data_IF_525526820107
#
_entry.id   IF_525526820107
#
_cell.length_a   1.000
_cell.length_b   1.000
_cell.length_c   1.000
_cell.angle_alpha   90.00
_cell.angle_beta   90.00
_cell.angle_gamma   90.00
#
_symmetry.space_group_name_H-M   'P 1'
#
loop_
_entity.id
_entity.type
_entity.pdbx_description
1 polymer ?
#
# COMPACT_ATOMS: atom_id res chain seq x y z
N UNK A 1 -13.59 8.41 -39.19
CA UNK A 1 -13.71 9.70 -38.73
C UNK A 1 -11.77 9.07 -38.78
N UNK A 2 -11.22 9.67 -39.28
CA UNK A 2 -9.52 10.25 -38.71
C UNK A 2 -9.12 10.79 -37.29
N UNK A 3 -9.05 9.85 -36.34
CA UNK A 3 -8.65 9.52 -34.89
C UNK A 3 -7.31 9.76 -34.73
N UNK A 4 -7.00 10.47 -35.77
CA UNK A 4 -5.19 10.28 -36.06
C UNK A 4 -4.91 11.55 -35.67
N UNK A 5 -5.35 12.37 -35.09
CA UNK A 5 -5.16 14.19 -35.08
C UNK A 5 -5.18 14.78 -33.57
N UNK A 6 -5.77 13.79 -32.51
CA UNK A 6 -6.13 14.05 -31.43
C UNK A 6 -4.67 14.07 -30.24
N UNK A 7 -4.35 14.95 -30.06
CA UNK A 7 -2.79 15.09 -29.18
C UNK A 7 -3.36 14.84 -27.77
N UNK A 8 -2.31 14.30 -26.90
CA UNK A 8 -2.69 13.74 -25.29
C UNK A 8 -1.48 14.47 -24.79
N UNK A 9 -1.64 14.43 -23.38
CA UNK A 9 -0.37 15.08 -22.29
C UNK A 9 0.60 13.42 -23.00
N UNK A 10 1.90 14.17 -22.16
CA UNK A 10 2.97 12.70 -22.80
C UNK A 10 2.52 11.86 -22.42
N UNK A 11 2.27 11.88 -20.84
CA UNK A 11 2.09 10.03 -20.24
C UNK A 11 0.89 9.37 -20.78
N UNK A 12 0.32 9.66 -21.61
CA UNK A 12 -0.91 9.32 -22.18
C UNK A 12 -0.87 8.17 -23.62
N UNK A 13 -0.99 7.24 -23.24
CA UNK A 13 -0.55 6.50 -25.23
C UNK A 13 -2.38 6.28 -25.48
N UNK A 14 -2.50 5.66 -26.31
CA UNK A 14 -3.47 5.36 -27.43
C UNK A 14 -3.50 4.07 -27.77
N UNK A 15 -4.77 3.49 -27.57
CA UNK A 15 -4.95 2.41 -28.16
C UNK A 15 -5.88 2.01 -28.89
N UNK A 16 -6.14 0.67 -29.76
CA UNK A 16 -6.87 0.34 -31.15
C UNK A 16 -6.99 -0.93 -30.74
N UNK A 17 -8.51 -1.34 -30.23
CA UNK A 17 -8.74 -2.24 -30.24
C UNK A 17 -9.11 -3.15 -31.24
N UNK A 18 -8.55 -4.31 -31.39
CA UNK A 18 -9.24 -5.32 -32.79
C UNK A 18 -10.50 -4.89 -33.48
N UNK A 19 -11.29 -4.76 -32.78
CA UNK A 19 -12.63 -4.48 -33.14
C UNK A 19 -13.53 -3.35 -33.57
N UNK A 20 -12.64 -1.99 -33.57
CA UNK A 20 -12.43 -0.81 -34.27
C UNK A 20 -13.48 -0.65 -33.81
N UNK A 21 -14.55 -0.30 -32.75
CA UNK A 21 -15.50 0.03 -32.00
C UNK A 21 -15.28 0.62 -31.14
N UNK A 22 -14.18 1.40 -30.91
CA UNK A 22 -13.72 2.21 -29.60
C UNK A 22 -11.97 2.86 -30.14
N UNK A 23 -11.79 4.05 -29.78
CA UNK A 23 -10.45 4.11 -29.31
C UNK A 23 -10.26 4.67 -27.78
N UNK A 24 -9.42 3.87 -27.37
CA UNK A 24 -9.15 4.33 -25.64
C UNK A 24 -7.70 5.38 -25.94
N UNK A 25 -7.76 5.93 -25.00
CA UNK A 25 -6.53 7.07 -24.58
C UNK A 25 -6.46 6.86 -22.85
N UNK A 26 -5.30 6.23 -22.64
CA UNK A 26 -5.21 5.98 -21.25
C UNK A 26 -4.01 6.08 -20.30
N UNK A 27 -3.75 6.93 -19.44
CA UNK A 27 -2.51 6.64 -18.78
C UNK A 27 -2.11 5.67 -17.61
N UNK A 28 -1.45 5.27 -17.97
CA UNK A 28 -0.94 3.62 -17.43
C UNK A 28 0.12 3.82 -16.15
N UNK A 29 0.02 2.98 -15.30
CA UNK A 29 0.72 3.15 -13.81
C UNK A 29 1.43 2.64 -13.34
N UNK A 30 2.95 2.24 -13.34
CA UNK A 30 3.06 1.11 -12.63
C UNK A 30 3.57 1.22 -11.29
N UNK A 31 3.06 0.74 -10.08
CA UNK A 31 3.26 0.93 -9.36
C UNK A 31 4.42 -0.17 -8.76
N UNK A 32 5.50 0.37 -7.85
CA UNK A 32 6.57 -0.19 -7.29
C UNK A 32 6.22 -1.49 -6.15
N UNK A 33 5.12 -1.21 -5.76
CA UNK A 33 4.60 -2.15 -5.08
C UNK A 33 3.50 -3.85 -5.67
N UNK A 34 3.03 -3.51 -6.69
CA UNK A 34 2.02 -4.50 -7.48
C UNK A 34 2.80 -4.77 -8.78
N UNK A 35 3.17 -5.57 -9.23
CA UNK A 35 4.06 -5.89 -10.43
C UNK A 35 3.33 -5.98 -11.64
N UNK A 36 1.97 -5.47 -10.99
CA UNK A 36 1.21 -5.46 -12.44
C UNK A 36 0.86 -3.72 -12.69
N UNK A 37 1.14 -3.86 -13.94
CA UNK A 37 0.64 -1.99 -14.41
C UNK A 37 -0.72 -2.20 -14.65
N UNK A 38 -1.43 -0.69 -14.02
CA UNK A 38 -3.10 -0.67 -14.32
C UNK A 38 -3.06 0.75 -14.72
N UNK A 39 -4.17 1.04 -15.63
CA UNK A 39 -4.43 2.38 -15.83
C UNK A 39 -5.51 3.41 -14.97
N UNK A 40 -4.20 3.76 -14.59
CA UNK A 40 -4.79 5.33 -13.63
C UNK A 40 -5.93 5.77 -14.59
N UNK A 41 -5.87 6.73 -15.81
CA UNK A 41 -6.84 7.12 -16.38
C UNK A 41 -7.50 6.68 -17.44
N UNK A 42 -8.77 6.78 -17.81
CA UNK A 42 -8.28 6.00 -19.47
C UNK A 42 -10.08 6.87 -19.77
N UNK A 43 -10.10 7.25 -21.35
CA UNK A 43 -11.25 7.99 -22.04
C UNK A 43 -11.33 7.11 -23.06
N UNK A 44 -12.28 6.11 -23.14
CA UNK A 44 -12.75 5.49 -24.68
C UNK A 44 -13.56 6.03 -24.93
N UNK A 45 -13.42 6.30 -26.73
CA UNK A 45 -14.40 7.21 -27.24
C UNK A 45 -14.77 5.76 -28.36
N UNK A 46 -16.55 5.49 -28.31
CA UNK A 46 -17.17 4.49 -29.11
C UNK A 46 -17.82 4.89 -30.12
N UNK A 47 -17.54 4.53 -30.90
CA UNK A 47 -18.58 4.30 -32.58
C UNK A 47 -19.37 5.41 -32.85
N UNK A 48 -20.12 5.12 -31.96
CA UNK A 48 -21.54 6.11 -31.83
C UNK A 48 -21.11 7.46 -30.92
N UNK A 49 -19.69 7.33 -30.72
CA UNK A 49 -19.12 8.89 -30.34
C UNK A 49 -19.80 8.77 -28.87
N UNK A 50 -19.95 8.32 -28.26
CA UNK A 50 -20.21 7.92 -26.25
C UNK A 50 -18.95 7.97 -25.82
N UNK A 51 -18.64 9.04 -24.86
CA UNK A 51 -17.48 8.66 -24.09
C UNK A 51 -18.03 8.23 -22.65
N UNK A 52 -16.73 7.29 -22.43
CA UNK A 52 -16.36 6.63 -21.12
C UNK A 52 -15.33 7.05 -20.67
N UNK A 53 -15.43 7.85 -19.81
CA UNK A 53 -13.98 8.16 -18.55
C UNK A 53 -14.21 6.92 -17.38
N UNK A 54 -12.82 6.37 -17.58
CA UNK A 54 -12.74 5.85 -15.95
C UNK A 54 -11.54 6.25 -15.21
N UNK A 55 -11.16 5.95 -14.03
CA UNK A 55 -10.00 6.42 -13.10
C UNK A 55 -9.96 4.50 -12.09
N UNK A 56 -8.75 4.02 -12.37
CA UNK A 56 -8.50 2.88 -11.52
C UNK A 56 -9.64 1.67 -12.01
N UNK A 57 -10.05 1.57 -13.34
CA UNK A 57 -10.82 1.18 -13.51
C UNK A 57 -12.51 1.48 -13.15
N UNK A 58 -12.77 2.32 -12.46
CA UNK A 58 -14.48 2.57 -12.17
C UNK A 58 -14.75 3.95 -13.42
N UNK A 59 -15.85 3.42 -13.98
CA UNK A 59 -16.61 4.36 -14.88
C UNK A 59 -16.98 5.74 -13.71
N UNK A 60 -16.56 6.79 -14.05
CA UNK A 60 -16.96 7.64 -13.30
C UNK A 60 -18.32 8.67 -14.14
N UNK A 61 -19.41 8.76 -13.56
CA UNK A 61 -20.38 8.76 -14.15
C UNK A 61 -20.68 10.83 -14.05
N UNK A 62 -19.42 11.20 -13.79
CA UNK A 62 -19.84 12.44 -13.61
C UNK A 62 -19.91 13.59 -14.65
N UNK A 63 -21.20 14.10 -14.90
CA UNK A 63 -21.59 15.14 -15.78
C UNK A 63 -21.05 16.24 -16.11
N UNK A 64 -19.87 16.70 -15.22
CA UNK A 64 -19.37 17.77 -15.00
C UNK A 64 -18.10 17.87 -16.22
N UNK A 65 -17.75 17.01 -16.43
CA UNK A 65 -16.63 16.37 -17.20
C UNK A 65 -17.29 16.21 -18.53
N UNK A 66 -18.40 15.53 -18.57
CA UNK A 66 -19.23 14.87 -19.86
C UNK A 66 -19.85 16.14 -20.26
N UNK A 67 -20.42 16.84 -19.66
CA UNK A 67 -20.99 18.39 -20.47
C UNK A 67 -20.53 18.93 -21.22
N UNK A 68 -19.45 18.76 -21.74
CA UNK A 68 -18.67 19.60 -22.88
C UNK A 68 -19.84 19.13 -24.14
N UNK A 69 -20.48 20.42 -24.51
CA UNK A 69 -20.94 20.03 -25.93
C UNK A 69 -20.38 19.54 -27.02
N UNK A 70 -21.38 18.64 -27.81
CA UNK A 70 -21.23 18.05 -28.95
C UNK A 70 -19.47 17.38 -28.96
N UNK A 71 -19.45 16.47 -28.54
CA UNK A 71 -18.46 15.28 -28.29
C UNK A 71 -18.40 14.93 -29.88
N UNK A 72 -18.88 15.61 -31.10
CA UNK A 72 -18.73 14.89 -32.38
C UNK A 72 -17.32 15.33 -32.83
N UNK A 73 -16.99 16.29 -32.63
CA UNK A 73 -15.39 17.40 -32.37
C UNK A 73 -14.39 16.60 -31.47
N UNK A 74 -13.46 16.48 -32.54
CA UNK A 74 -11.61 15.76 -31.96
C UNK A 74 -11.06 16.95 -31.00
N UNK A 75 -11.58 18.57 -31.11
CA UNK A 75 -10.91 19.32 -30.33
C UNK A 75 -11.39 19.23 -28.47
N UNK A 76 -12.79 18.48 -28.81
CA UNK A 76 -13.52 18.61 -27.64
C UNK A 76 -12.74 17.38 -26.91
N UNK A 77 -13.11 16.24 -27.54
CA UNK A 77 -12.46 15.02 -26.82
C UNK A 77 -11.09 15.27 -26.35
N UNK A 78 -9.97 16.19 -27.20
CA UNK A 78 -8.79 16.77 -26.53
C UNK A 78 -8.75 17.15 -25.42
N UNK A 79 -9.70 18.14 -25.90
CA UNK A 79 -10.11 19.23 -24.28
C UNK A 79 -10.61 18.26 -22.87
N UNK A 80 -11.60 17.30 -23.14
CA UNK A 80 -11.47 16.55 -22.18
C UNK A 80 -10.36 15.61 -22.14
N UNK A 81 -9.72 14.98 -22.33
CA UNK A 81 -8.52 14.39 -21.78
C UNK A 81 -7.41 15.41 -20.84
N UNK A 82 -7.50 16.00 -21.46
CA UNK A 82 -6.34 17.54 -20.81
C UNK A 82 -6.86 17.71 -19.26
N UNK A 83 -8.13 17.55 -19.21
CA UNK A 83 -9.07 18.36 -18.38
C UNK A 83 -9.34 17.25 -17.74
N UNK A 84 -9.08 16.14 -17.44
CA UNK A 84 -9.15 14.97 -16.89
C UNK A 84 -7.69 14.84 -16.03
N UNK A 85 -7.09 14.84 -16.82
CA UNK A 85 -5.70 14.71 -16.52
C UNK A 85 -5.13 15.70 -15.55
N UNK A 86 -5.65 17.03 -15.40
CA UNK A 86 -5.84 18.20 -14.63
C UNK A 86 -6.20 18.02 -13.56
N UNK A 87 -7.47 17.17 -13.97
CA UNK A 87 -8.25 16.48 -12.12
C UNK A 87 -8.22 15.92 -11.28
N UNK A 88 -8.48 16.95 -10.44
CA UNK A 88 -7.82 16.43 -8.58
C UNK A 88 -8.30 15.34 -8.12
N UNK A 89 -7.79 14.17 -8.48
CA UNK A 89 -8.56 12.49 -8.20
C UNK A 89 -8.00 12.42 -6.40
N UNK A 90 -9.14 11.93 -5.96
CA UNK A 90 -8.90 11.39 -4.78
C UNK A 90 -7.98 10.19 -4.66
N UNK A 91 -7.22 10.06 -3.37
CA UNK A 91 -5.66 9.14 -3.43
C UNK A 91 -6.40 8.06 -2.63
N UNK A 92 -7.25 8.24 -1.77
CA UNK A 92 -8.47 6.83 -0.99
C UNK A 92 -7.06 6.61 -0.22
N UNK A 93 -7.69 5.59 0.30
CA UNK A 93 -6.75 5.16 1.71
C UNK A 93 -6.27 3.68 2.07
N UNK A 94 -5.07 3.53 2.07
CA UNK A 94 -4.98 1.75 2.41
C UNK A 94 -5.07 1.80 4.17
N UNK A 95 -6.27 0.61 4.14
CA UNK A 95 -6.55 0.16 5.34
C UNK A 95 -6.32 -1.65 5.70
N UNK A 96 -5.05 -1.57 7.28
CA UNK A 96 -4.82 -2.71 6.90
C UNK A 96 -5.64 -3.91 7.15
N UNK A 97 -5.41 -4.68 7.11
CA UNK A 97 -6.44 -6.27 6.96
C UNK A 97 -7.17 -6.21 8.43
N UNK A 98 -6.71 -6.22 8.99
CA UNK A 98 -7.78 -5.91 10.84
C UNK A 98 -8.24 -5.22 10.68
N UNK A 99 -8.60 -4.30 10.15
CA UNK A 99 -9.52 -3.11 9.80
C UNK A 99 -10.27 -3.05 9.48
N UNK A 100 -10.45 -3.69 8.65
CA UNK A 100 -11.30 -3.99 6.74
C UNK A 100 -12.58 -4.27 7.39
N UNK A 101 -12.86 -4.92 8.56
CA UNK A 101 -14.24 -5.11 9.24
C UNK A 101 -15.10 -4.23 9.94
N UNK A 102 -14.50 -2.85 9.73
CA UNK A 102 -15.00 -1.47 10.21
C UNK A 102 -15.65 -0.87 8.96
N UNK A 103 -15.29 -1.24 7.56
CA UNK A 103 -15.64 -0.32 6.41
C UNK A 103 -17.26 -0.89 6.06
N UNK A 104 -17.74 0.33 5.65
CA UNK A 104 -19.36 0.87 5.05
C UNK A 104 -19.13 0.16 3.99
N UNK A 105 -20.49 -0.37 3.58
CA UNK A 105 -21.02 -0.46 1.87
C UNK A 105 -20.95 0.38 1.09
N UNK A 106 -20.07 1.78 1.35
CA UNK A 106 -20.07 2.94 0.55
C UNK A 106 -18.90 3.15 0.23
N UNK A 107 -17.88 2.10 0.82
CA UNK A 107 -16.33 1.81 -0.11
C UNK A 107 -16.41 0.41 -0.93
N UNK A 108 -15.32 1.20 -1.65
CA UNK A 108 -14.74 -0.19 -2.65
C UNK A 108 -13.53 0.14 -2.39
N UNK A 109 -12.52 -1.18 -2.74
CA UNK A 109 -10.98 -1.45 -3.30
C UNK A 109 -10.42 -0.96 -4.45
N UNK A 110 -9.85 -0.42 -5.01
CA UNK A 110 -9.40 0.07 -6.57
C UNK A 110 -8.22 -0.95 -6.72
N UNK A 111 -7.87 -0.62 -7.48
CA UNK A 111 -6.77 -1.11 -7.97
C UNK A 111 -5.25 -0.92 -7.37
N UNK A 112 -5.27 -0.27 -6.74
CA UNK A 112 -4.07 0.46 -6.42
C UNK A 112 -3.70 0.12 -4.60
N UNK A 113 -5.27 -1.02 -4.44
CA UNK A 113 -5.18 -1.41 -3.40
C UNK A 113 -5.31 -0.51 -2.19
N UNK A 114 -6.37 0.02 -2.54
CA UNK A 114 -6.40 1.85 -1.73
C UNK A 114 -8.24 1.65 -1.98
N UNK A 115 -8.70 1.70 -0.57
CA UNK A 115 -9.92 1.92 -0.49
C UNK A 115 -10.85 3.30 -0.59
N UNK A 116 -11.37 3.50 -1.46
CA UNK A 116 -12.48 5.04 -1.99
C UNK A 116 -13.66 4.72 -1.26
N UNK A 117 -14.22 5.52 -1.32
CA UNK A 117 -16.22 5.65 -1.67
C UNK A 117 -16.59 6.17 -2.85
N UNK A 118 -17.77 5.21 -2.90
CA UNK A 118 -18.46 5.01 -3.86
C UNK A 118 -18.82 6.66 -4.35
N UNK A 119 -19.26 7.40 -6.12
CA UNK A 119 -18.94 8.72 -6.13
C UNK A 119 -18.37 9.38 -5.63
N UNK A 120 -17.27 9.43 -5.26
CA UNK A 120 -16.19 10.11 -4.92
C UNK A 120 -16.23 11.71 -5.56
N UNK A 121 -16.50 12.75 -3.81
CA UNK A 121 -17.03 14.27 -4.68
C UNK A 121 -15.53 14.57 -5.02
N UNK A 122 -14.19 14.46 -4.48
CA UNK A 122 -13.02 14.84 -5.29
C UNK A 122 -13.09 14.41 -6.66
N UNK A 123 -13.62 13.27 -6.88
CA UNK A 123 -13.95 13.15 -8.61
C UNK A 123 -14.83 13.79 -9.08
N UNK A 124 -15.78 14.16 -8.69
CA UNK A 124 -17.18 15.65 -9.00
C UNK A 124 -16.65 16.31 -9.34
N UNK A 125 -15.82 16.86 -8.02
CA UNK A 125 -15.71 18.69 -8.40
C UNK A 125 -14.61 19.18 -8.72
N UNK A 126 -13.62 18.63 -10.24
CA UNK A 126 -12.56 19.45 -10.73
C UNK A 126 -13.55 20.01 -11.72
N UNK A 127 -14.33 21.40 -11.50
CA UNK A 127 -14.41 22.62 -12.35
C UNK A 127 -13.10 23.33 -12.39
N UNK A 128 -12.51 22.75 -13.88
CA UNK A 128 -11.42 23.71 -14.10
C UNK A 128 -12.04 25.39 -15.06
N UNK A 129 -12.09 26.04 -14.25
CA UNK A 129 -12.76 27.48 -14.21
C UNK A 129 -11.67 28.07 -15.09
N UNK A 130 -12.11 27.90 -16.68
CA UNK A 130 -11.16 28.96 -17.57
C UNK A 130 -9.55 28.17 -18.14
N UNK A 131 -9.18 28.07 -19.21
CA UNK A 131 -8.04 27.32 -19.71
C UNK A 131 -6.85 27.81 -19.96
N UNK A 132 -6.88 29.61 -19.18
CA UNK A 132 -5.76 30.12 -19.52
C UNK A 132 -4.97 30.16 -18.35
N UNK A 133 -4.88 29.74 -16.88
CA UNK A 133 -3.38 29.98 -16.53
C UNK A 133 -3.45 27.82 -16.07
N UNK A 134 -2.48 27.58 -17.56
CA UNK A 134 -2.19 26.45 -17.19
C UNK A 134 0.12 26.54 -16.74
N UNK A 135 0.23 28.00 -16.29
CA UNK A 135 1.37 27.73 -15.55
C UNK A 135 1.55 27.66 -14.03
N UNK A 136 0.06 27.90 -13.15
CA UNK A 136 0.33 27.74 -12.05
C UNK A 136 0.06 26.63 -11.32
N UNK A 137 -0.34 25.67 -12.47
CA UNK A 137 -0.78 24.16 -11.76
C UNK A 137 0.62 23.55 -11.60
N UNK A 138 1.36 23.95 -11.51
CA UNK A 138 2.63 22.53 -11.82
C UNK A 138 3.46 22.97 -10.42
N UNK A 139 3.20 23.40 -9.41
CA UNK A 139 3.74 23.25 -8.14
C UNK A 139 3.30 23.15 -6.93
N UNK A 140 3.47 21.88 -6.28
CA UNK A 140 3.01 21.21 -4.94
C UNK A 140 1.91 20.41 -4.76
N UNK A 141 1.04 19.87 -5.73
CA UNK A 141 -0.11 18.99 -5.37
C UNK A 141 -0.02 18.10 -4.61
N UNK A 142 0.25 17.92 -3.63
CA UNK A 142 -0.03 17.10 -2.36
C UNK A 142 -1.19 16.30 -2.67
N UNK A 143 -1.20 15.18 -2.81
CA UNK A 143 -2.43 14.09 -2.80
C UNK A 143 -3.59 14.90 -1.65
N UNK A 144 -4.47 15.14 -2.35
CA UNK A 144 -6.09 15.29 -1.16
C UNK A 144 -6.68 14.13 -0.86
N UNK A 145 -6.98 13.92 0.07
CA UNK A 145 -7.91 12.79 0.78
C UNK A 145 -9.83 13.43 0.86
N UNK A 146 -10.62 12.90 0.48
CA UNK A 146 -11.42 13.58 0.49
C UNK A 146 -12.21 13.03 1.49
N UNK A 147 -13.35 14.49 2.02
CA UNK A 147 -13.53 14.45 3.65
C UNK A 147 -14.23 12.79 4.17
N UNK A 148 -14.83 12.02 3.24
CA UNK A 148 -15.28 10.99 4.01
C UNK A 148 -14.08 9.66 4.35
N UNK A 149 -13.09 9.79 2.70
CA UNK A 149 -11.58 8.89 3.22
C UNK A 149 -11.04 9.46 4.89
N UNK A 150 -11.22 10.90 5.19
CA UNK A 150 -10.84 10.93 6.75
C UNK A 150 -11.50 10.72 7.67
N UNK A 151 -13.15 10.45 7.12
CA UNK A 151 -14.24 10.37 8.02
C UNK A 151 -14.00 8.56 8.60
N UNK A 152 -13.97 7.88 7.66
CA UNK A 152 -13.63 6.24 7.63
C UNK A 152 -12.51 6.43 8.36
N UNK A 153 -11.30 6.82 8.05
CA UNK A 153 -10.02 6.57 9.28
C UNK A 153 -9.95 7.11 10.26
N UNK A 154 -10.98 8.33 10.80
CA UNK A 154 -11.41 8.39 12.04
C UNK A 154 -12.45 7.39 12.36
N UNK A 155 -13.34 6.55 12.37
CA UNK A 155 -14.58 6.24 12.73
C UNK A 155 -13.85 4.70 12.94
N UNK A 156 -12.52 3.81 11.91
CA UNK A 156 -11.48 2.87 12.27
C UNK A 156 -10.96 3.06 14.07
N UNK A 157 -10.48 4.62 13.61
CA UNK A 157 -9.68 4.92 14.79
C UNK A 157 -10.66 4.79 16.50
N UNK A 158 -11.71 5.37 16.15
CA UNK A 158 -13.06 5.60 17.33
C UNK A 158 -13.10 4.27 17.56
N UNK A 159 -13.44 3.17 16.26
CA UNK A 159 -13.82 1.56 16.66
C UNK A 159 -12.78 1.18 17.23
N UNK A 160 -11.22 1.45 17.20
CA UNK A 160 -9.90 0.69 17.78
C UNK A 160 -10.20 0.77 19.37
N UNK A 161 -10.61 2.82 19.65
CA UNK A 161 -10.30 3.01 20.94
C UNK A 161 -11.56 2.83 21.91
N UNK A 162 -12.75 2.44 20.98
CA UNK A 162 -13.64 1.70 21.71
C UNK A 162 -13.70 0.56 22.47
N UNK A 163 -13.04 0.24 23.09
CA UNK A 163 -12.78 -0.76 23.70
C UNK A 163 -14.24 -1.15 24.41
N UNK A 164 -14.98 -2.16 24.56
CA UNK A 164 -16.41 -2.26 24.92
C UNK A 164 -16.21 -1.70 26.24
N UNK A 165 -16.71 -0.38 26.63
CA UNK A 165 -16.82 0.57 28.00
C UNK A 165 -17.43 -1.13 28.77
N UNK A 166 -16.52 -1.79 29.22
CA UNK A 166 -16.94 -3.09 30.47
C UNK A 166 -17.35 -2.71 31.28
N UNK A 167 -18.95 -2.79 30.63
CA UNK A 167 -20.31 -2.08 31.94
C UNK A 167 -19.77 -3.06 33.24
N UNK A 168 -19.58 -2.13 34.44
CA UNK A 168 -18.36 -3.65 35.56
C UNK A 168 -19.91 -4.21 36.22
N UNK A 169 -19.98 -5.41 35.56
CA UNK A 169 -20.96 -6.34 36.44
C UNK A 169 -20.18 -6.58 37.66
N UNK A 170 -20.61 -6.18 38.99
CA UNK A 170 -20.33 -6.81 40.50
C UNK A 170 -21.05 -7.93 40.25
N UNK A 171 -20.11 -8.41 39.72
CA UNK A 171 -20.61 -10.37 40.56
C UNK A 171 -20.59 -10.64 41.64
N UNK A 172 -21.32 -10.89 42.44
CA UNK A 172 -20.95 -11.30 44.08
C UNK A 172 -20.65 -12.92 43.80
N UNK A 173 -19.79 -12.57 43.92
CA UNK A 173 -18.78 -14.53 44.06
C UNK A 173 -18.37 -14.53 45.39
N UNK A 174 -19.08 -15.77 45.73
CA UNK A 174 -18.63 -16.97 46.71
C UNK A 174 -16.71 -16.34 47.38
N UNK A 175 -16.32 -16.71 48.34
CA UNK A 175 -15.16 -16.32 48.36
C UNK A 175 -14.28 -17.28 48.23
N UNK A 176 -14.64 -18.78 47.99
CA UNK A 176 -14.12 -19.54 46.86
C UNK A 176 -13.53 -19.63 45.79
N UNK A 177 -14.47 -18.78 44.87
CA UNK A 177 -14.15 -18.39 43.19
C UNK A 177 -14.05 -17.18 43.29
N UNK A 178 -13.44 -15.98 44.48
CA UNK A 178 -12.74 -15.09 44.47
C UNK A 178 -10.86 -15.66 44.58
N UNK A 179 -10.73 -16.64 45.36
CA UNK A 179 -9.07 -17.02 45.54
C UNK A 179 -9.10 -18.23 44.58
N UNK A 180 -10.24 -18.42 43.51
CA UNK A 180 -9.70 -19.27 42.21
C UNK A 180 -9.34 -17.87 41.39
N UNK A 181 -10.18 -16.93 41.44
CA UNK A 181 -9.73 -15.92 40.37
C UNK A 181 -8.45 -15.12 40.75
N UNK A 182 -8.02 -15.28 42.21
CA UNK A 182 -6.76 -15.04 42.28
C UNK A 182 -5.33 -15.70 42.31
N UNK A 183 -6.00 -16.63 42.35
CA UNK A 183 -4.65 -17.95 41.39
C UNK A 183 -4.53 -17.47 40.42
N UNK A 184 -5.38 -17.59 38.91
CA UNK A 184 -5.65 -16.82 37.56
C UNK A 184 -4.85 -16.23 37.34
N UNK A 185 -5.28 -15.03 38.14
CA UNK A 185 -4.36 -14.00 38.07
C UNK A 185 -3.10 -13.83 38.08
N UNK A 186 -2.46 -14.60 39.14
CA UNK A 186 -1.18 -15.30 39.71
C UNK A 186 -0.37 -15.67 38.33
N UNK A 187 -1.11 -16.90 38.15
CA UNK A 187 -0.60 -17.39 36.80
C UNK A 187 -0.65 -16.41 35.47
N UNK A 188 -1.44 -15.79 35.29
CA UNK A 188 -1.17 -14.97 33.83
C UNK A 188 0.18 -14.34 34.23
N UNK A 189 0.02 -13.24 35.30
CA UNK A 189 1.01 -12.65 35.18
C UNK A 189 2.44 -13.40 35.59
N UNK A 190 2.61 -14.50 35.81
CA UNK A 190 3.88 -15.12 35.73
C UNK A 190 4.03 -16.03 34.46
N UNK A 191 3.04 -15.98 34.15
CA UNK A 191 3.18 -16.50 32.41
C UNK A 191 3.53 -15.52 31.68
N UNK A 192 2.97 -14.25 31.91
CA UNK A 192 3.39 -12.74 31.30
C UNK A 192 5.15 -12.71 31.44
N UNK A 193 5.36 -12.94 32.89
CA UNK A 193 7.31 -12.21 33.09
C UNK A 193 7.79 -13.56 32.20
N UNK A 194 7.16 -14.71 32.46
CA UNK A 194 8.18 -15.39 31.56
C UNK A 194 8.43 -15.64 30.48
N UNK A 195 7.13 -15.17 29.29
CA UNK A 195 7.24 -14.67 27.80
C UNK A 195 8.33 -13.63 27.65
N UNK A 196 8.44 -12.95 28.45
CA UNK A 196 9.36 -11.18 28.32
C UNK A 196 10.62 -11.74 28.37
N UNK A 197 11.20 -13.25 29.81
CA UNK A 197 12.18 -13.55 29.63
C UNK A 197 12.71 -14.59 28.53
N UNK A 198 12.02 -14.96 28.04
CA UNK A 198 12.13 -16.02 27.01
C UNK A 198 12.29 -14.81 25.78
N UNK A 199 11.37 -13.86 25.41
CA UNK A 199 11.93 -13.19 24.29
C UNK A 199 13.05 -12.49 24.28
N UNK A 200 13.61 -12.13 25.64
CA UNK A 200 15.02 -11.76 25.86
C UNK A 200 15.94 -12.62 25.68
N UNK A 201 15.70 -14.08 26.19
CA UNK A 201 16.74 -14.91 26.17
C UNK A 201 17.22 -15.02 24.29
N UNK A 202 15.76 -14.81 23.61
CA UNK A 202 16.00 -15.36 22.04
C UNK A 202 16.54 -14.17 21.37
N UNK A 203 16.82 -12.96 21.65
CA UNK A 203 16.92 -11.99 21.38
C UNK A 203 18.44 -12.41 21.62
N UNK A 204 19.10 -12.25 22.61
CA UNK A 204 20.52 -12.57 22.97
C UNK A 204 21.08 -13.49 22.62
N UNK A 205 20.43 -15.05 22.31
CA UNK A 205 20.64 -16.12 21.41
C UNK A 205 20.75 -15.39 19.89
N UNK A 206 20.30 -14.86 18.90
CA UNK A 206 20.35 -14.64 18.08
C UNK A 206 21.33 -13.47 17.53
N UNK A 207 21.91 -12.91 18.38
CA UNK A 207 22.71 -11.91 18.40
C UNK A 207 24.16 -12.72 18.93
N UNK A 208 24.26 -13.52 19.88
CA UNK A 208 25.39 -14.67 20.05
C UNK A 208 25.60 -15.46 18.40
N UNK A 209 24.56 -16.22 18.22
CA UNK A 209 24.57 -16.48 16.74
C UNK A 209 25.06 -15.78 15.75
N UNK A 210 25.04 -14.35 15.44
CA UNK A 210 25.30 -13.65 14.54
C UNK A 210 26.60 -13.07 14.86
N UNK A 211 27.16 -12.76 15.90
CA UNK A 211 28.44 -13.01 16.63
C UNK A 211 29.49 -14.19 15.87
N UNK A 212 29.01 -15.64 16.29
CA UNK A 212 29.25 -16.58 15.87
C UNK A 212 29.72 -16.81 14.39
N UNK A 213 28.82 -16.62 13.67
CA UNK A 213 28.47 -16.30 12.31
C UNK A 213 29.31 -15.14 11.54
N UNK A 214 29.64 -14.27 12.16
CA UNK A 214 31.01 -13.15 11.66
C UNK A 214 31.97 -13.40 11.91
N UNK A 215 32.28 -14.59 12.69
CA UNK A 215 34.28 -15.22 13.18
C UNK A 215 33.75 -15.81 11.85
N UNK A 216 34.27 -15.56 10.85
CA UNK A 216 34.73 -16.29 9.51
C UNK A 216 36.48 -16.97 9.67
N UNK A 217 36.38 -17.97 9.36
CA UNK A 217 37.60 -18.33 9.14
C UNK A 217 38.57 -17.90 9.24
N UNK A 218 38.62 -16.42 8.09
CA UNK A 218 39.36 -15.86 7.50
C UNK A 218 39.92 -15.04 8.75
N UNK A 219 39.25 -14.56 9.31
CA UNK A 219 39.25 -13.74 10.89
C UNK A 219 39.96 -14.38 11.84
N UNK A 220 39.96 -15.67 11.94
CA UNK A 220 40.54 -16.50 13.38
C UNK A 220 42.21 -16.55 12.54
N UNK A 221 42.06 -17.32 11.38
CA UNK A 221 43.49 -17.32 10.62
C UNK A 221 44.12 -15.71 10.82
N UNK A 222 43.81 -14.56 10.39
CA UNK A 222 44.29 -13.75 10.51
C UNK A 222 44.81 -13.26 11.86
N UNK A 223 43.82 -13.66 12.80
CA UNK A 223 44.42 -13.29 14.17
C UNK A 223 45.41 -14.30 14.83
N UNK A 224 45.41 -15.30 14.19
CA UNK A 224 46.55 -16.00 14.61
C UNK A 224 47.79 -15.83 14.11
N UNK A 225 48.14 -15.47 12.43
CA UNK A 225 48.83 -14.86 11.92
C UNK A 225 49.54 -13.42 12.73
N UNK A 226 49.16 -13.14 13.18
CA UNK A 226 49.15 -11.56 14.01
C UNK A 226 49.75 -12.15 15.43
N UNK A 227 49.29 -13.10 15.95
CA UNK A 227 49.92 -13.50 16.95
C UNK A 227 51.57 -13.98 16.94
N UNK A 228 51.58 -14.25 15.70
CA UNK A 228 52.79 -15.42 15.57
C UNK A 228 52.94 -16.82 15.51
N UNK A 229 51.57 -17.58 15.28
CA UNK A 229 51.60 -18.56 15.95
C UNK A 229 52.44 -19.54 14.76
N UNK A 230 52.86 -20.11 15.02
CA UNK A 230 53.93 -21.43 14.48
C UNK A 230 53.36 -22.12 13.23
N UNK A 231 53.85 -21.96 12.21
CA UNK A 231 53.55 -22.43 10.67
C UNK A 231 52.66 -23.78 10.61
N UNK A 232 53.29 -24.13 11.43
CA UNK A 232 53.19 -25.93 11.84
C UNK A 232 51.27 -26.21 12.37
N UNK A 233 51.50 -25.26 13.37
CA UNK A 233 49.91 -25.40 14.04
C UNK A 233 48.84 -23.99 13.47
N UNK A 234 49.49 -23.38 12.15
CA UNK A 234 48.30 -22.85 11.36
C UNK A 234 47.90 -23.89 10.19
N UNK A 235 48.75 -24.72 10.00
CA UNK A 235 48.54 -26.16 9.35
C UNK A 235 47.70 -27.00 9.50
N UNK A 236 47.60 -27.69 10.78
CA UNK A 236 47.12 -28.19 11.39
C UNK A 236 45.87 -27.57 11.77
N UNK A 237 45.25 -26.50 12.35
CA UNK A 237 44.04 -25.61 12.02
C UNK A 237 43.26 -25.62 10.97
N UNK A 238 44.16 -25.20 9.76
CA UNK A 238 43.45 -25.30 8.67
C UNK A 238 42.81 -26.80 8.23
N UNK A 239 43.32 -27.23 8.55
CA UNK A 239 43.29 -29.41 8.29
C UNK A 239 41.74 -29.52 8.78
N UNK A 240 41.90 -28.92 10.27
CA UNK A 240 40.54 -29.27 11.06
C UNK A 240 39.19 -28.51 11.05
N UNK A 241 39.61 -27.43 10.81
CA UNK A 241 38.63 -26.52 9.78
C UNK A 241 37.92 -27.37 8.04
N UNK A 242 39.06 -27.77 7.29
CA UNK A 242 38.19 -27.89 5.96
C UNK A 242 38.04 -29.62 6.48
N UNK A 243 38.11 -30.54 7.43
CA UNK A 243 37.27 -31.42 7.72
C UNK A 243 36.14 -31.28 8.80
N UNK A 244 36.09 -30.21 9.39
CA UNK A 244 34.63 -29.89 9.81
C UNK A 244 33.93 -29.30 8.75
N UNK A 245 34.38 -28.76 7.34
CA UNK A 245 33.04 -28.24 6.73
C UNK A 245 32.92 -29.28 5.73
N UNK A 246 33.43 -30.67 5.62
CA UNK A 246 33.50 -32.09 4.78
C UNK A 246 32.50 -32.70 5.70
N UNK A 247 32.33 -32.85 7.17
CA UNK A 247 31.45 -33.20 7.68
C UNK A 247 30.17 -32.06 7.93
N UNK A 248 29.84 -31.59 7.45
CA UNK A 248 27.83 -30.32 7.41
C UNK A 248 27.24 -31.25 7.17
N UNK A 249 26.12 -31.56 7.82
CA UNK A 249 25.29 -31.86 7.02
C UNK A 249 24.71 -31.35 5.42
#
# INVERSE_FOLDING_TARGET
MNMNIILVPFNWSRILPANKKMVIFSKVFINKDVELPYFERCVSVHKDMTIECRYLNKIINNYSILNQSNMRELNNIQNLIYNFDLANMCSGVKIPEEDRKYLTKTTYKDTSDSFRHVNCSLILNTTVSNPIDLKAINKNKKPKSCTFCKKILNLIKEKKSSSPRLKRIHIQVTPSKKLKLKALHNCNKLNIEIQNKLSKILIEFKELKIKFRSLEYDTIVEKLIKNNTPPNHLLLIKEIFAAAEKKGP
#
